data_IF_327627689001
#
_entry.id   IF_327627689001
#
_cell.length_a   1.000
_cell.length_b   1.000
_cell.length_c   1.000
_cell.angle_alpha   90.00
_cell.angle_beta   90.00
_cell.angle_gamma   90.00
#
_symmetry.space_group_name_H-M   'P 1'
#
loop_
_entity.id
_entity.type
_entity.pdbx_description
1 polymer ?
#
# COMPACT_ATOMS: atom_id res chain seq x y z
N UNK A 1 8.58 -43.26 0.73
CA UNK A 1 8.18 -42.49 2.05
C UNK A 1 8.47 -41.00 2.01
N UNK A 2 6.92 -40.39 1.87
CA UNK A 2 7.56 -38.59 1.49
C UNK A 2 8.05 -37.90 2.73
N UNK A 3 8.66 -36.83 3.01
CA UNK A 3 9.50 -36.13 3.87
C UNK A 3 8.02 -35.80 4.87
N UNK A 4 7.12 -35.51 4.71
CA UNK A 4 5.44 -35.52 5.32
C UNK A 4 5.28 -36.59 6.07
N UNK A 5 5.47 -37.88 5.69
CA UNK A 5 5.28 -39.14 6.29
C UNK A 5 6.60 -39.13 7.22
N UNK A 6 7.76 -38.64 6.88
CA UNK A 6 8.64 -39.03 8.23
C UNK A 6 8.62 -38.44 9.02
N UNK A 7 8.19 -37.22 8.82
CA UNK A 7 7.78 -36.15 10.27
C UNK A 7 6.89 -36.89 10.97
N UNK A 8 6.03 -37.03 10.53
CA UNK A 8 4.95 -37.81 11.17
C UNK A 8 5.58 -38.94 11.85
N UNK A 9 5.69 -39.83 11.67
CA UNK A 9 6.46 -41.10 11.97
C UNK A 9 7.89 -40.39 13.21
N UNK A 10 8.16 -39.35 13.36
CA UNK A 10 9.23 -39.35 14.22
C UNK A 10 10.77 -39.32 13.67
N UNK A 11 11.19 -40.10 12.37
CA UNK A 11 12.06 -40.48 11.65
C UNK A 11 12.74 -39.62 11.26
N UNK A 12 12.03 -38.03 11.12
CA UNK A 12 13.06 -36.92 10.56
C UNK A 12 12.38 -35.69 11.16
N UNK A 13 13.03 -34.74 11.59
CA UNK A 13 13.01 -33.74 12.55
C UNK A 13 12.81 -31.98 10.96
N UNK A 14 11.67 -31.46 10.74
CA UNK A 14 11.96 -30.14 10.15
C UNK A 14 11.88 -28.70 10.72
N UNK A 15 12.92 -28.20 10.29
CA UNK A 15 13.32 -26.82 11.28
C UNK A 15 13.20 -26.06 10.24
N UNK A 16 13.07 -24.44 10.74
CA UNK A 16 13.09 -23.16 9.84
C UNK A 16 14.14 -22.56 11.03
N UNK A 17 14.85 -21.28 9.75
CA UNK A 17 15.54 -20.29 10.80
C UNK A 17 15.91 -19.33 9.74
N UNK A 18 15.30 -18.11 10.07
CA UNK A 18 15.39 -16.39 9.46
C UNK A 18 16.76 -16.33 10.04
N UNK A 19 16.71 -15.49 8.74
CA UNK A 19 18.03 -14.32 9.57
C UNK A 19 17.86 -13.17 10.29
N UNK A 20 16.96 -13.35 11.25
CA UNK A 20 16.54 -12.15 11.98
C UNK A 20 16.37 -13.65 13.41
N UNK A 21 16.67 -13.05 14.59
CA UNK A 21 16.33 -13.95 15.72
C UNK A 21 15.02 -14.79 15.93
N UNK A 22 14.03 -15.40 15.10
CA UNK A 22 13.04 -15.97 14.48
C UNK A 22 13.64 -17.56 14.51
N UNK A 23 13.09 -18.43 14.76
CA UNK A 23 13.43 -19.92 14.47
C UNK A 23 12.41 -21.04 15.12
N UNK A 24 12.45 -21.91 14.58
CA UNK A 24 11.15 -22.91 15.26
C UNK A 24 11.75 -24.42 14.38
N UNK A 25 9.92 -25.39 14.94
CA UNK A 25 9.75 -26.44 14.31
C UNK A 25 8.58 -26.48 13.16
N UNK A 26 8.92 -27.09 12.34
CA UNK A 26 7.34 -27.37 11.70
C UNK A 26 7.13 -28.18 11.64
N UNK A 27 5.43 -28.40 11.61
CA UNK A 27 4.54 -29.83 11.86
C UNK A 27 4.86 -30.67 10.10
N UNK A 28 4.11 -31.79 9.96
CA UNK A 28 4.38 -32.48 8.71
C UNK A 28 3.31 -31.72 7.47
N UNK A 29 2.46 -30.96 8.07
CA UNK A 29 2.15 -29.67 7.09
C UNK A 29 2.43 -28.18 7.03
N UNK A 30 3.23 -27.80 7.69
CA UNK A 30 4.15 -26.80 7.73
C UNK A 30 3.88 -26.00 9.24
N UNK A 31 4.15 -25.11 8.99
CA UNK A 31 3.18 -23.78 9.51
C UNK A 31 3.35 -22.28 9.39
N UNK A 32 2.83 -21.75 10.44
CA UNK A 32 2.49 -19.81 10.47
C UNK A 32 3.68 -19.10 10.70
N UNK A 33 4.62 -18.07 10.38
CA UNK A 33 5.30 -17.74 11.04
C UNK A 33 4.98 -15.84 10.71
N UNK A 34 5.35 -15.53 11.18
CA UNK A 34 4.69 -13.98 11.17
C UNK A 34 6.69 -13.05 11.81
N UNK A 35 6.72 -11.81 10.55
CA UNK A 35 8.08 -11.44 10.87
C UNK A 35 7.81 -9.67 10.80
N UNK A 36 8.11 -9.16 11.82
CA UNK A 36 8.16 -7.64 12.16
C UNK A 36 9.37 -7.48 11.52
N UNK A 37 10.64 -8.38 11.61
CA UNK A 37 12.13 -7.32 11.09
C UNK A 37 12.15 -6.95 9.81
N UNK A 38 12.49 -5.41 9.24
CA UNK A 38 12.14 -5.43 8.16
C UNK A 38 13.10 -5.53 7.17
N UNK A 39 13.43 -5.62 5.82
CA UNK A 39 14.08 -5.63 5.18
C UNK A 39 14.12 -6.88 4.38
N UNK A 40 15.40 -7.55 3.93
CA UNK A 40 15.57 -8.62 3.33
C UNK A 40 15.76 -9.79 4.32
N UNK A 41 14.55 -11.02 4.47
CA UNK A 41 14.94 -11.84 5.22
C UNK A 41 15.44 -12.86 4.64
N UNK A 42 15.80 -14.00 5.26
CA UNK A 42 16.56 -15.41 4.31
C UNK A 42 16.00 -16.49 5.07
N UNK A 43 15.47 -17.58 4.77
CA UNK A 43 14.36 -18.43 5.28
C UNK A 43 15.89 -19.99 4.96
N UNK A 44 16.27 -20.47 5.93
CA UNK A 44 16.96 -21.47 5.97
C UNK A 44 15.73 -22.82 6.54
N UNK A 45 15.38 -23.37 5.96
CA UNK A 45 15.07 -25.12 5.92
C UNK A 45 15.80 -26.22 5.55
N UNK A 46 15.56 -26.48 6.79
CA UNK A 46 16.17 -28.00 7.13
C UNK A 46 15.48 -29.01 7.52
N UNK A 47 15.25 -30.12 6.56
CA UNK A 47 15.05 -31.41 7.45
C UNK A 47 16.63 -32.32 7.53
N UNK A 48 16.11 -33.13 8.81
CA UNK A 48 17.11 -33.77 9.45
C UNK A 48 16.65 -35.50 9.81
N UNK A 49 17.39 -36.22 9.14
CA UNK A 49 17.16 -37.79 9.74
C UNK A 49 17.93 -38.05 10.35
N UNK A 50 18.16 -39.40 10.82
CA UNK A 50 19.21 -40.19 11.61
C UNK A 50 20.69 -40.08 10.94
N UNK A 51 21.09 -40.07 9.70
CA UNK A 51 22.20 -39.68 9.32
C UNK A 51 22.60 -38.70 7.96
N UNK A 52 21.47 -37.87 7.61
CA UNK A 52 21.53 -37.36 6.57
C UNK A 52 20.78 -36.22 6.95
N UNK A 53 21.00 -34.41 6.30
CA UNK A 53 20.42 -33.46 6.40
C UNK A 53 20.26 -33.02 5.02
N UNK A 54 19.14 -32.10 4.81
CA UNK A 54 19.07 -30.83 3.56
C UNK A 54 18.35 -30.19 4.15
N UNK A 55 19.40 -28.76 3.23
CA UNK A 55 18.97 -27.77 3.82
C UNK A 55 18.41 -26.99 2.56
N UNK A 56 17.36 -26.36 2.71
CA UNK A 56 16.61 -25.09 1.31
C UNK A 56 16.60 -24.12 2.04
N UNK A 57 16.95 -23.11 1.13
CA UNK A 57 17.08 -21.05 1.30
C UNK A 57 16.22 -20.41 0.32
N UNK A 58 15.52 -19.73 0.89
CA UNK A 58 14.57 -18.81 0.09
C UNK A 58 14.45 -17.42 1.15
N UNK A 59 14.22 -16.44 -0.17
CA UNK A 59 14.46 -14.64 0.32
C UNK A 59 12.89 -13.98 0.37
N UNK A 60 12.87 -13.51 1.19
CA UNK A 60 11.28 -12.74 1.19
C UNK A 60 11.75 -11.79 2.14
N UNK A 61 11.44 -10.23 1.68
CA UNK A 61 11.15 -9.04 1.87
C UNK A 61 9.89 -8.50 2.57
N UNK A 62 10.18 -8.11 4.35
CA UNK A 62 9.47 -7.90 5.00
C UNK A 62 9.17 -6.02 4.93
N UNK A 63 8.29 -5.70 4.49
CA UNK A 63 8.08 -4.01 4.06
C UNK A 63 7.17 -4.24 5.65
N UNK A 64 7.67 -2.46 5.65
CA UNK A 64 6.73 -1.77 6.79
C UNK A 64 5.65 -2.12 6.35
N UNK A 65 4.82 -1.71 7.53
CA UNK A 65 3.49 -1.91 8.00
C UNK A 65 2.60 -0.80 8.13
N UNK A 66 1.92 0.02 8.67
CA UNK A 66 1.14 -0.14 6.91
C UNK A 66 2.20 0.56 5.52
N UNK A 67 1.71 0.13 4.48
CA UNK A 67 2.81 0.47 3.62
C UNK A 67 2.08 1.39 2.21
N UNK A 68 2.05 2.80 2.84
CA UNK A 68 0.59 3.85 1.51
C UNK A 68 0.82 3.69 0.25
N UNK A 69 0.32 3.24 -0.38
CA UNK A 69 0.07 2.81 -1.95
C UNK A 69 -1.40 4.10 -1.77
N UNK A 70 -1.45 4.71 -3.38
CA UNK A 70 -2.64 5.45 -3.67
C UNK A 70 -2.36 5.68 -5.76
N UNK A 71 -3.67 5.84 -5.67
CA UNK A 71 -3.16 6.32 -7.19
C UNK A 71 -4.11 7.21 -7.82
N UNK A 72 -3.85 8.16 -8.59
CA UNK A 72 -4.64 9.03 -9.17
C UNK A 72 -5.01 8.69 -10.66
N UNK A 73 -6.59 8.66 -10.55
CA UNK A 73 -7.12 8.14 -11.94
C UNK A 73 -7.84 9.12 -12.49
N UNK A 74 -8.62 9.08 -13.68
CA UNK A 74 -9.22 9.77 -14.35
C UNK A 74 -8.24 11.06 -15.06
N UNK A 75 -9.08 11.89 -16.12
CA UNK A 75 -8.53 12.91 -16.60
C UNK A 75 -8.13 14.29 -15.80
N UNK A 76 -6.55 14.25 -15.80
CA UNK A 76 -6.13 15.53 -15.11
C UNK A 76 -5.93 16.94 -15.95
N UNK A 77 -7.39 17.83 -15.91
CA UNK A 77 -7.81 18.37 -16.17
C UNK A 77 -8.54 19.57 -16.05
N UNK A 78 -9.17 20.69 -15.37
CA UNK A 78 -9.56 21.51 -14.99
C UNK A 78 -10.83 21.36 -15.14
N UNK A 79 -11.62 20.82 -14.03
CA UNK A 79 -13.33 21.36 -13.63
C UNK A 79 -13.48 19.59 -14.17
N UNK A 80 -12.46 19.25 -14.05
CA UNK A 80 -12.94 17.05 -14.18
C UNK A 80 -12.62 16.42 -13.28
N UNK A 81 -13.97 15.53 -12.95
CA UNK A 81 -13.48 14.49 -11.64
C UNK A 81 -12.44 13.28 -11.65
N UNK A 82 -11.36 13.77 -11.19
CA UNK A 82 -10.38 12.54 -10.55
C UNK A 82 -10.86 11.80 -8.95
N UNK A 83 -9.77 10.99 -9.14
CA UNK A 83 -10.25 10.05 -7.93
C UNK A 83 -8.94 9.73 -7.64
N UNK A 84 -8.29 9.78 -6.19
CA UNK A 84 -7.60 9.62 -5.46
C UNK A 84 -7.72 8.38 -4.49
N UNK A 85 -7.21 6.97 -4.99
CA UNK A 85 -7.90 5.67 -4.36
C UNK A 85 -6.45 5.28 -3.46
N UNK A 86 -6.70 4.70 -2.23
CA UNK A 86 -5.26 4.26 -1.30
C UNK A 86 -5.83 3.00 -0.73
N UNK A 87 -6.90 2.57 -1.54
CA UNK A 87 -7.26 1.22 -1.41
C UNK A 87 -5.99 0.31 -2.03
N UNK A 88 -4.86 0.35 -2.11
CA UNK A 88 -3.96 -0.33 -2.47
C UNK A 88 -2.69 0.07 -1.68
N UNK A 89 -3.08 0.55 -0.21
CA UNK A 89 -2.30 0.62 0.53
C UNK A 89 -2.14 -0.79 1.24
N UNK A 90 -1.12 -1.46 1.86
CA UNK A 90 -1.29 -2.63 2.34
C UNK A 90 -1.19 -2.45 4.02
N UNK A 91 -1.70 -2.97 4.48
CA UNK A 91 -2.06 -3.40 6.15
C UNK A 91 -1.67 -4.56 6.64
N UNK A 92 -1.14 -4.68 8.18
CA UNK A 92 -0.80 -5.16 8.85
C UNK A 92 -2.33 -6.70 8.81
N UNK A 93 -2.21 -7.84 8.77
CA UNK A 93 -3.41 -8.85 8.72
C UNK A 93 -3.95 -8.48 9.85
N UNK A 94 -3.08 -8.66 10.71
CA UNK A 94 -4.05 -7.93 12.44
C UNK A 94 -4.41 -7.33 12.60
N UNK A 95 -3.94 -6.04 11.60
CA UNK A 95 -3.62 -4.61 12.30
C UNK A 95 -4.05 -3.57 11.18
N UNK A 96 -5.40 -3.68 10.94
CA UNK A 96 -5.77 -3.50 9.64
C UNK A 96 -5.92 -1.48 9.52
N UNK A 97 -6.07 -1.12 8.40
CA UNK A 97 -5.76 0.36 8.57
C UNK A 97 -6.96 1.37 8.84
N UNK A 98 -6.90 2.08 10.13
CA UNK A 98 -7.79 3.14 10.36
C UNK A 98 -8.01 4.48 9.84
N UNK A 99 -9.02 4.28 8.72
CA UNK A 99 -9.40 4.58 7.70
C UNK A 99 -10.07 6.47 8.44
N UNK A 100 -10.34 6.36 9.90
CA UNK A 100 -10.63 7.83 10.62
C UNK A 100 -9.43 7.93 10.43
N UNK A 101 -8.36 7.97 10.71
CA UNK A 101 -6.79 8.73 10.64
C UNK A 101 -5.97 8.63 9.52
N UNK A 102 -6.82 8.46 8.44
CA UNK A 102 -6.34 8.52 6.94
C UNK A 102 -6.14 10.35 6.79
N UNK A 103 -5.15 10.87 6.66
CA UNK A 103 -4.97 12.18 6.35
C UNK A 103 -4.49 12.07 5.01
N UNK A 104 -5.02 13.21 3.63
CA UNK A 104 -4.92 13.45 2.39
C UNK A 104 -4.64 14.93 2.29
N UNK A 105 -3.86 15.50 1.88
CA UNK A 105 -3.08 16.63 1.51
C UNK A 105 -2.87 17.06 0.06
N UNK A 106 -3.72 17.73 -0.51
CA UNK A 106 -3.59 18.43 -1.90
C UNK A 106 -2.45 19.69 -1.95
N UNK A 107 -1.37 20.03 -1.70
CA UNK A 107 -0.48 20.94 -1.98
C UNK A 107 -0.66 21.55 -3.02
N UNK A 108 -0.96 22.90 -4.01
CA UNK A 108 -0.57 24.08 -5.24
C UNK A 108 0.72 24.31 -5.21
N UNK A 109 1.74 23.59 -5.90
CA UNK A 109 3.10 24.06 -6.22
C UNK A 109 3.25 25.58 -6.27
N UNK A 110 2.02 26.11 -7.12
CA UNK A 110 2.48 27.71 -7.53
C UNK A 110 2.60 28.69 -6.41
N UNK A 111 1.38 28.26 -5.59
CA UNK A 111 1.17 29.53 -4.37
C UNK A 111 1.27 28.81 -2.94
N UNK A 112 1.50 27.41 -2.90
CA UNK A 112 1.87 26.88 -1.49
C UNK A 112 0.80 25.84 -0.48
N UNK A 113 -0.39 26.68 -1.23
CA UNK A 113 -1.58 26.35 -0.45
C UNK A 113 -2.12 25.13 -0.59
N UNK A 114 -2.05 24.57 0.50
CA UNK A 114 -2.63 23.57 1.03
C UNK A 114 -3.45 23.17 1.68
N UNK A 115 -4.85 22.29 0.94
CA UNK A 115 -5.86 21.77 1.45
C UNK A 115 -5.60 20.10 2.06
N UNK A 116 -6.82 19.92 3.30
CA UNK A 116 -6.17 19.05 4.03
C UNK A 116 -7.86 18.19 4.05
N UNK A 117 -7.59 17.09 4.11
CA UNK A 117 -8.69 15.87 4.23
C UNK A 117 -8.36 15.16 5.92
N UNK A 118 -9.07 14.96 6.53
CA UNK A 118 -8.91 14.10 7.88
C UNK A 118 -10.42 13.12 8.05
N UNK A 119 -9.46 11.67 7.83
CA UNK A 119 -10.65 10.75 8.00
C UNK A 119 -11.82 10.54 7.05
N UNK A 120 -12.46 9.64 7.50
CA UNK A 120 -14.24 9.10 6.76
C UNK A 120 -14.95 10.36 7.05
N UNK A 121 -15.69 10.43 5.57
CA UNK A 121 -16.70 11.91 5.87
C UNK A 121 -16.51 13.23 5.72
N UNK A 122 -15.20 13.22 5.44
CA UNK A 122 -14.25 14.23 5.70
C UNK A 122 -14.51 14.96 3.81
N UNK A 123 -14.36 16.59 3.57
CA UNK A 123 -14.77 16.81 2.50
C UNK A 123 -14.37 18.58 2.73
N UNK A 124 -13.53 19.04 1.17
CA UNK A 124 -13.21 20.15 1.00
C UNK A 124 -14.32 21.10 -0.22
N UNK A 125 -14.59 22.26 0.63
CA UNK A 125 -15.66 22.70 -0.69
C UNK A 125 -14.64 24.13 -1.01
N UNK A 126 -14.01 24.20 -1.51
CA UNK A 126 -13.29 25.90 -2.15
C UNK A 126 -13.49 26.76 -3.47
N UNK A 127 -12.87 27.77 -4.08
CA UNK A 127 -12.80 28.17 -4.79
C UNK A 127 -12.19 27.17 -6.64
N UNK A 128 -11.16 26.47 -5.40
CA UNK A 128 -9.90 25.77 -5.80
C UNK A 128 -10.03 24.22 -6.27
N UNK A 129 -10.01 23.70 -5.20
CA UNK A 129 -10.55 22.28 -5.03
C UNK A 129 -11.84 21.79 -4.66
N UNK A 130 -12.46 21.17 -4.73
CA UNK A 130 -14.04 20.82 -4.19
C UNK A 130 -13.68 18.82 -4.58
N UNK A 131 -13.92 18.39 -3.22
CA UNK A 131 -13.95 16.94 -2.85
C UNK A 131 -15.25 16.66 -2.91
N UNK A 132 -15.84 14.96 -2.77
CA UNK A 132 -16.64 14.94 -2.41
C UNK A 132 -15.99 14.24 -1.01
N UNK A 133 -17.05 13.62 -0.48
CA UNK A 133 -17.14 13.11 1.30
C UNK A 133 -15.69 11.83 0.90
N UNK A 134 -14.17 12.16 1.80
CA UNK A 134 -13.45 10.80 1.71
C UNK A 134 -14.70 9.44 2.00
N UNK A 135 -14.78 8.05 1.32
CA UNK A 135 -14.91 7.41 1.75
C UNK A 135 -14.43 6.19 1.06
N UNK A 136 -14.56 5.04 1.44
CA UNK A 136 -14.44 3.34 0.94
C UNK A 136 -12.82 3.57 0.27
N UNK A 137 -11.64 4.21 1.23
CA UNK A 137 -10.63 4.50 0.51
C UNK A 137 -10.41 5.46 -0.51
N UNK A 138 -11.44 6.10 -0.99
CA UNK A 138 -11.74 6.73 -2.30
C UNK A 138 -11.80 8.33 -2.07
N UNK A 139 -11.50 9.28 -2.91
CA UNK A 139 -11.58 10.88 -2.47
C UNK A 139 -11.88 11.40 -4.46
N UNK A 140 -13.33 11.35 -4.66
CA UNK A 140 -13.59 11.99 -5.54
C UNK A 140 -13.21 13.53 -5.49
N UNK A 141 -12.39 14.14 -6.01
CA UNK A 141 -11.76 15.71 -6.33
C UNK A 141 -11.60 16.33 -7.85
N UNK A 142 -11.94 17.73 -7.64
CA UNK A 142 -11.92 18.49 -8.45
C UNK A 142 -11.36 20.03 -8.18
N UNK A 143 -10.59 19.67 -8.96
CA UNK A 143 -9.23 20.60 -9.13
C UNK A 143 -9.93 21.65 -10.08
N UNK A 144 -10.29 23.46 -10.04
CA UNK A 144 -10.47 24.02 -10.90
C UNK A 144 -9.33 25.01 -11.66
N UNK A 145 -8.36 25.15 -10.94
CA UNK A 145 -7.40 25.78 -11.55
C UNK A 145 -5.97 25.10 -12.26
N UNK A 146 -5.26 25.28 -12.83
CA UNK A 146 -4.76 24.91 -13.90
C UNK A 146 -3.25 24.64 -12.74
N UNK A 147 -2.55 23.86 -13.01
CA UNK A 147 -1.09 23.70 -12.31
C UNK A 147 -0.39 22.54 -11.93
N UNK A 148 0.85 22.41 -11.28
CA UNK A 148 1.35 20.91 -10.05
C UNK A 148 0.93 21.12 -9.33
N UNK A 149 -0.11 19.83 -8.56
CA UNK A 149 0.14 19.76 -7.23
C UNK A 149 0.58 18.17 -6.42
N UNK A 150 1.15 19.03 -5.54
CA UNK A 150 1.71 17.37 -4.73
C UNK A 150 0.71 16.90 -3.92
N UNK A 151 0.13 15.68 -3.76
CA UNK A 151 -0.63 15.14 -3.20
C UNK A 151 0.14 14.39 -2.50
N UNK A 152 -0.47 14.78 -1.08
CA UNK A 152 0.43 13.39 0.20
C UNK A 152 -0.45 12.86 0.84
N UNK A 153 -0.73 11.47 1.19
CA UNK A 153 -1.43 10.55 1.53
C UNK A 153 -0.82 9.87 2.61
N UNK A 154 -1.10 10.18 3.97
CA UNK A 154 -0.49 9.30 5.41
C UNK A 154 -1.73 8.23 6.01
N UNK A 155 -1.58 7.00 6.01
CA UNK A 155 -2.09 6.17 6.29
C UNK A 155 -1.30 5.70 8.11
N UNK A 156 -2.64 5.25 8.52
CA UNK A 156 -2.38 4.86 10.00
C UNK A 156 -2.48 3.75 10.22
N UNK A 157 -2.24 2.60 11.08
CA UNK A 157 -2.74 1.60 11.51
C UNK A 157 -3.53 1.39 12.88
N UNK A 158 -4.19 0.33 13.22
CA UNK A 158 -4.93 0.23 14.68
C UNK A 158 -3.64 0.36 15.40
N UNK A 159 -2.64 0.04 15.28
CA UNK A 159 -1.27 -0.60 16.46
C UNK A 159 -0.75 1.28 16.67
N UNK A 160 -0.81 2.16 15.66
CA UNK A 160 -1.05 3.38 15.62
C UNK A 160 0.39 3.57 14.91
N UNK A 161 1.13 2.91 13.83
CA UNK A 161 1.98 3.12 13.16
C UNK A 161 1.80 3.61 11.73
N UNK A 162 2.47 4.48 11.20
CA UNK A 162 2.10 5.65 10.48
C UNK A 162 3.11 5.53 8.90
N UNK A 163 2.21 5.19 8.27
CA UNK A 163 3.10 5.48 6.29
C UNK A 163 2.33 6.75 5.66
N UNK A 164 3.76 7.46 5.09
CA UNK A 164 3.64 8.32 4.38
C UNK A 164 3.89 8.19 2.41
N UNK A 165 3.13 8.66 1.80
CA UNK A 165 3.50 8.77 -0.17
C UNK A 165 3.14 9.62 -0.44
N UNK A 166 3.96 9.98 -1.40
CA UNK A 166 3.71 11.82 -2.53
C UNK A 166 3.93 11.02 -3.76
N UNK A 167 3.07 11.74 -4.28
CA UNK A 167 2.79 12.07 -5.36
C UNK A 167 2.65 13.63 -6.44
N UNK A 168 3.19 13.94 -7.83
CA UNK A 168 3.14 14.97 -8.10
C UNK A 168 1.87 15.01 -9.57
N UNK A 169 0.89 15.73 -9.69
CA UNK A 169 0.29 15.66 -10.50
C UNK A 169 0.39 17.28 -11.78
N UNK A 170 0.14 16.46 -12.83
CA UNK A 170 -0.14 18.42 -13.43
C UNK A 170 -1.67 18.75 -13.96
N UNK A 171 -2.47 19.52 -13.86
CA UNK A 171 -3.26 19.64 -14.61
C UNK A 171 -3.52 20.83 -15.34
N UNK A 172 -4.09 19.66 -16.78
CA UNK A 172 -4.05 21.04 -17.84
C UNK A 172 -5.23 21.91 -18.13
N UNK A 173 -5.43 22.68 -19.06
CA UNK A 173 -6.49 23.02 -19.37
C UNK A 173 -7.79 22.13 -20.24
N UNK A 174 -8.87 22.60 -20.20
CA UNK A 174 -9.87 21.76 -20.58
C UNK A 174 -10.84 22.40 -21.95
N UNK A 175 -9.52 21.97 -22.69
CA UNK A 175 -9.74 22.44 -23.99
C UNK A 175 -10.79 22.13 -24.85
N UNK A 176 -11.86 23.21 -25.65
CA UNK A 176 -13.17 22.69 -25.90
C UNK A 176 -12.59 21.94 -27.62
N UNK A 177 -13.60 21.02 -27.88
CA UNK A 177 -13.01 20.38 -29.07
C UNK A 177 -13.38 20.88 -30.35
N UNK A 178 -12.05 21.11 -31.35
CA UNK A 178 -12.40 22.28 -32.36
C UNK A 178 -12.91 21.30 -33.36
N UNK A 179 -13.85 21.93 -34.22
CA UNK A 179 -14.37 21.06 -35.22
C UNK A 179 -13.76 21.66 -36.63
N UNK A 180 -13.59 21.34 -37.40
CA UNK A 180 -12.58 21.42 -38.96
C UNK A 180 -13.68 21.15 -39.72
N UNK A 181 -14.62 22.07 -40.32
CA UNK A 181 -15.25 22.45 -40.96
C UNK A 181 -14.53 22.70 -42.78
N UNK A 182 -13.95 21.66 -43.01
CA UNK A 182 -13.18 21.80 -44.34
C UNK A 182 -14.35 22.02 -45.74
N UNK A 183 -14.94 22.98 -46.07
CA UNK A 183 -16.32 23.32 -47.50
C UNK A 183 -15.01 22.45 -48.51
N UNK A 184 -15.84 21.49 -49.29
CA UNK A 184 -15.61 21.26 -49.96
C UNK A 184 -15.96 22.01 -51.34
#
# INVERSE_FOLDING_TARGET
MTPKEAVEKNIAKYSYKFSCSRYGRLGPDGGKVYLEELGTQTIQYTLRARKSSDVDIERVIVLPTPHTIFSVSCTKKVNRKLIIDTTLTKAHIEHPIDESKTIIKIKDLSNGQTYKIIGEGDSINTNYIKTLKYKDGKLPTTIKKTGDYEITVTKQDTRGKTSTQKQTITIKEDLRPIAEFNSC
#
